data_IF_096983426266
#
_entry.id   IF_096983426266
#
_cell.length_a   1.000
_cell.length_b   1.000
_cell.length_c   1.000
_cell.angle_alpha   90.00
_cell.angle_beta   90.00
_cell.angle_gamma   90.00
#
_symmetry.space_group_name_H-M   'P 1'
#
loop_
_entity.id
_entity.type
_entity.pdbx_description
1 polymer ?
#
# COMPACT_ATOMS: atom_id res chain seq x y z
N UNK A 1 11.01 -1.89 29.91
CA UNK A 1 9.52 -1.46 29.86
C UNK A 1 9.79 -0.14 30.21
N UNK A 2 9.07 0.86 29.92
CA UNK A 2 8.28 2.07 30.51
C UNK A 2 7.40 2.36 30.98
N UNK A 3 7.03 2.91 32.33
CA UNK A 3 5.53 3.36 32.53
C UNK A 3 5.71 4.59 32.97
N UNK A 4 4.23 5.49 32.68
CA UNK A 4 3.76 6.64 33.20
C UNK A 4 2.44 6.90 34.20
N UNK A 5 2.30 7.13 35.33
CA UNK A 5 1.05 7.49 35.30
C UNK A 5 0.85 9.01 35.13
N UNK A 6 1.77 9.78 34.51
CA UNK A 6 1.08 10.97 33.96
C UNK A 6 1.66 11.20 32.65
N UNK A 7 1.33 11.34 31.91
CA UNK A 7 1.31 11.49 30.17
C UNK A 7 2.10 12.27 29.86
N UNK A 8 2.21 13.77 30.38
CA UNK A 8 3.20 14.51 30.23
C UNK A 8 4.50 14.48 30.83
N UNK A 9 4.58 13.70 31.58
CA UNK A 9 6.25 13.44 32.47
C UNK A 9 6.72 12.08 31.15
N UNK A 10 5.73 11.49 30.39
CA UNK A 10 6.23 10.68 29.39
C UNK A 10 6.90 11.14 28.74
N UNK A 11 6.18 12.02 27.86
CA UNK A 11 6.77 12.94 26.83
C UNK A 11 7.91 13.59 27.63
N UNK A 12 7.81 13.99 28.13
CA UNK A 12 9.45 15.02 28.73
C UNK A 12 10.23 14.50 28.56
N UNK A 13 10.07 12.90 29.30
CA UNK A 13 11.22 12.00 29.55
C UNK A 13 12.09 12.07 27.98
N UNK A 14 11.13 11.21 27.09
CA UNK A 14 11.25 10.81 25.31
C UNK A 14 11.64 12.22 25.08
N UNK A 15 11.28 13.51 25.41
CA UNK A 15 12.23 14.31 24.10
C UNK A 15 13.35 14.56 24.85
N UNK A 16 13.69 14.70 26.79
CA UNK A 16 15.02 15.09 27.24
C UNK A 16 16.01 13.58 26.93
N UNK A 17 15.72 12.31 26.70
CA UNK A 17 16.41 11.59 26.41
C UNK A 17 16.72 11.48 24.61
N UNK A 18 16.12 12.57 24.27
CA UNK A 18 16.59 12.81 22.51
C UNK A 18 15.61 12.09 21.80
N UNK A 19 14.25 11.30 22.09
CA UNK A 19 13.28 11.10 21.35
C UNK A 19 12.75 12.11 20.75
N UNK A 20 12.61 11.66 19.64
CA UNK A 20 11.80 13.19 18.15
C UNK A 20 9.96 12.78 18.55
N UNK A 21 9.22 13.65 19.55
CA UNK A 21 7.90 12.94 19.86
C UNK A 21 7.99 15.33 19.47
N UNK A 22 6.97 15.32 18.25
CA UNK A 22 6.27 16.05 17.93
C UNK A 22 5.05 16.52 18.59
N UNK A 23 4.54 18.18 18.53
CA UNK A 23 3.38 18.45 19.17
C UNK A 23 1.99 17.62 18.74
N UNK A 24 1.87 17.21 17.30
CA UNK A 24 0.75 16.33 17.03
C UNK A 24 0.53 14.93 17.52
N UNK A 25 2.08 14.28 17.91
CA UNK A 25 2.31 13.11 18.14
C UNK A 25 1.51 13.08 19.67
N UNK A 26 1.78 13.68 20.82
CA UNK A 26 1.23 13.67 21.85
C UNK A 26 0.09 13.17 22.70
N UNK A 27 -1.15 13.90 21.82
CA UNK A 27 -2.70 12.94 21.88
C UNK A 27 -2.03 11.72 21.96
N UNK A 28 -1.67 11.24 20.64
CA UNK A 28 -1.64 9.26 20.83
C UNK A 28 -0.69 8.82 21.87
N UNK A 29 0.53 9.73 22.28
CA UNK A 29 1.14 8.69 23.60
C UNK A 29 0.52 8.97 24.92
N UNK A 30 -0.59 10.17 24.95
CA UNK A 30 -1.10 10.51 26.07
C UNK A 30 -2.33 8.98 26.33
N UNK A 31 -3.14 9.00 25.14
CA UNK A 31 -4.12 7.50 25.19
C UNK A 31 -3.28 6.65 25.39
N UNK A 32 -2.02 6.09 25.54
CA UNK A 32 -1.29 4.99 25.86
C UNK A 32 -1.26 4.88 27.27
N UNK A 33 -0.53 5.77 27.71
CA UNK A 33 -0.52 6.17 29.42
C UNK A 33 -2.16 5.89 29.83
N UNK A 34 -2.82 6.75 29.35
CA UNK A 34 -4.33 6.64 30.10
C UNK A 34 -4.87 5.36 29.91
N UNK A 35 -4.63 4.50 28.94
CA UNK A 35 -5.17 3.13 28.92
C UNK A 35 -4.23 1.97 29.62
N UNK A 36 -3.40 2.95 30.68
CA UNK A 36 -1.93 2.27 31.55
C UNK A 36 -1.39 0.89 30.58
N UNK A 37 -0.95 0.93 29.05
CA UNK A 37 0.18 0.48 28.48
C UNK A 37 1.61 0.32 29.21
N UNK A 38 2.26 -0.17 28.16
CA UNK A 38 4.19 0.24 28.42
C UNK A 38 4.76 -0.15 27.08
N UNK A 39 5.23 1.25 27.69
CA UNK A 39 6.03 1.74 26.11
C UNK A 39 7.74 0.68 26.33
N UNK A 40 7.74 0.47 25.01
CA UNK A 40 8.76 0.15 24.63
C UNK A 40 10.08 0.93 23.49
N UNK A 41 10.83 1.70 24.15
CA UNK A 41 11.52 3.17 23.73
C UNK A 41 12.95 2.47 23.16
N UNK A 42 13.03 2.45 21.39
CA UNK A 42 14.61 2.00 20.87
C UNK A 42 15.25 3.03 20.02
N UNK A 43 16.16 3.20 19.96
CA UNK A 43 16.67 4.34 18.89
C UNK A 43 17.77 3.32 18.32
N UNK A 44 18.27 3.77 17.24
CA UNK A 44 19.53 3.00 16.39
C UNK A 44 20.37 3.44 17.09
N UNK A 45 21.43 2.69 16.79
CA UNK A 45 22.88 2.79 17.46
C UNK A 45 23.86 4.36 16.28
N UNK A 46 24.36 4.89 16.78
CA UNK A 46 24.89 5.74 15.82
C UNK A 46 25.28 5.35 14.81
N UNK A 47 25.79 6.33 13.60
CA UNK A 47 25.93 5.33 12.17
C UNK A 47 25.32 3.95 11.72
N UNK A 48 24.61 3.97 12.47
CA UNK A 48 23.14 2.31 11.91
C UNK A 48 21.95 3.14 11.10
N UNK A 49 22.13 1.84 9.91
CA UNK A 49 21.14 2.72 8.91
C UNK A 49 19.69 1.39 9.50
N UNK A 50 18.49 2.24 8.79
CA UNK A 50 17.81 1.45 9.02
C UNK A 50 17.30 0.08 8.27
N UNK A 51 18.09 -0.46 7.47
CA UNK A 51 19.12 -1.66 7.23
C UNK A 51 19.23 -2.55 8.01
N UNK A 52 19.81 -1.80 9.30
CA UNK A 52 20.19 -2.68 10.19
C UNK A 52 19.42 -3.26 11.44
N UNK A 53 17.96 -2.88 11.25
CA UNK A 53 16.82 -2.88 12.41
C UNK A 53 16.48 -4.53 11.95
N UNK A 54 16.54 -5.01 13.50
CA UNK A 54 16.42 -6.55 13.93
C UNK A 54 15.16 -6.34 14.01
N UNK A 55 14.12 -7.88 13.94
CA UNK A 55 12.77 -8.33 14.56
C UNK A 55 12.89 -8.67 16.01
N UNK A 56 11.55 -7.20 16.57
CA UNK A 56 11.59 -7.44 17.81
C UNK A 56 11.13 -8.62 18.27
N UNK A 57 10.97 -9.33 19.05
CA UNK A 57 10.29 -10.30 20.04
C UNK A 57 9.29 -9.89 21.34
N UNK A 58 8.41 -9.71 21.47
CA UNK A 58 7.88 -9.05 22.60
C UNK A 58 7.03 -10.39 23.44
N UNK A 59 7.01 -10.49 24.62
CA UNK A 59 6.73 -11.63 25.80
C UNK A 59 5.61 -10.77 26.62
N UNK A 60 4.66 -11.31 26.43
CA UNK A 60 3.46 -10.31 27.11
C UNK A 60 2.33 -11.11 27.72
N UNK A 61 1.61 -10.78 28.77
CA UNK A 61 0.22 -11.27 29.73
C UNK A 61 -0.71 -10.41 28.73
N UNK A 62 -1.59 -11.06 27.61
CA UNK A 62 -2.75 -10.28 27.50
C UNK A 62 -4.17 -11.33 27.39
N UNK A 63 -5.18 -11.10 27.60
CA UNK A 63 -6.47 -11.94 26.76
C UNK A 63 -6.65 -12.02 25.56
N UNK A 64 -6.24 -11.61 24.46
CA UNK A 64 -6.04 -11.46 22.99
C UNK A 64 -5.07 -11.00 22.70
N UNK A 65 -3.99 -11.61 21.30
CA UNK A 65 -2.78 -10.69 20.99
C UNK A 65 -2.93 -9.30 20.52
N UNK A 66 -2.46 -8.27 20.44
CA UNK A 66 -2.94 -7.23 20.14
C UNK A 66 -1.76 -6.51 19.57
N UNK A 67 -1.48 -5.71 18.25
CA UNK A 67 -0.85 -4.37 17.96
C UNK A 67 -0.96 -3.50 17.96
N UNK A 68 0.35 -2.52 18.47
CA UNK A 68 0.12 -1.20 18.71
C UNK A 68 0.38 -0.35 17.12
N UNK A 69 -0.30 -0.17 16.69
CA UNK A 69 -1.04 0.62 15.39
C UNK A 69 -0.95 2.23 15.29
N UNK A 70 -1.57 2.70 16.24
CA UNK A 70 -1.71 3.84 16.85
C UNK A 70 -0.64 4.70 16.99
N UNK A 71 0.64 4.57 17.43
CA UNK A 71 1.91 4.59 17.16
C UNK A 71 2.36 4.87 15.78
N UNK A 72 2.06 3.91 15.23
CA UNK A 72 2.85 3.54 13.60
C UNK A 72 2.40 4.87 12.87
N UNK A 73 1.00 5.17 13.00
CA UNK A 73 0.44 6.15 12.02
C UNK A 73 1.16 7.48 11.64
N UNK A 74 2.17 7.65 12.59
CA UNK A 74 2.66 9.10 12.59
C UNK A 74 4.10 8.95 11.30
N UNK A 75 4.12 7.87 11.60
CA UNK A 75 5.28 7.36 10.36
C UNK A 75 4.56 6.20 8.73
N UNK A 76 3.35 6.15 8.98
CA UNK A 76 2.79 5.43 8.28
C UNK A 76 3.13 5.99 7.05
N UNK A 77 3.31 5.07 5.70
CA UNK A 77 2.68 6.05 4.42
C UNK A 77 1.52 5.37 4.52
N UNK A 78 0.64 6.01 3.16
CA UNK A 78 -0.37 5.67 2.89
C UNK A 78 -0.67 4.62 2.25
N UNK A 79 -2.11 3.89 2.70
CA UNK A 79 -2.47 2.49 1.80
C UNK A 79 -1.21 1.27 2.34
N UNK A 80 -0.59 1.65 3.04
CA UNK A 80 0.65 0.84 4.00
C UNK A 80 -0.16 -0.65 4.38
N UNK A 81 0.45 -1.94 3.93
CA UNK A 81 0.17 -3.32 4.00
C UNK A 81 0.55 -3.70 5.87
N UNK A 82 -0.54 -3.94 6.35
CA UNK A 82 -0.13 -5.13 7.34
C UNK A 82 -0.64 -6.29 7.29
N UNK A 83 0.52 -7.19 7.99
CA UNK A 83 0.29 -8.87 7.97
C UNK A 83 0.44 -9.22 8.96
N UNK A 84 -1.09 -10.55 9.74
CA UNK A 84 -0.62 -10.78 10.85
C UNK A 84 -0.38 -12.46 10.67
N UNK A 85 0.55 -12.75 11.30
CA UNK A 85 0.26 -14.28 11.15
C UNK A 85 -0.16 -14.63 13.09
N UNK A 86 -0.94 -15.68 13.15
CA UNK A 86 -1.37 -16.03 14.46
C UNK A 86 -1.71 -17.04 14.44
N UNK A 87 -0.53 -17.95 15.49
CA UNK A 87 -0.89 -19.57 15.47
C UNK A 87 -1.11 -19.65 16.88
N UNK A 88 -1.91 -20.71 16.74
CA UNK A 88 -2.54 -20.83 18.38
C UNK A 88 -3.71 -22.35 18.11
N UNK A 89 -4.56 -22.72 19.12
CA UNK A 89 -5.69 -23.92 19.54
C UNK A 89 -6.20 -23.81 17.75
N UNK A 90 -6.46 -23.40 17.07
CA UNK A 90 -7.87 -23.29 15.87
C UNK A 90 -7.99 -21.78 15.61
N UNK A 91 -8.44 -21.60 14.57
CA UNK A 91 -9.08 -20.02 13.72
C UNK A 91 -9.11 -18.73 14.75
N UNK A 92 -8.21 -17.50 14.48
CA UNK A 92 -8.56 -16.62 15.03
C UNK A 92 -9.37 -15.60 14.37
N UNK A 93 -9.90 -14.77 14.43
CA UNK A 93 -10.45 -13.52 13.82
C UNK A 93 -10.58 -12.35 14.41
N UNK A 94 -10.50 -11.01 13.80
CA UNK A 94 -10.47 -9.74 14.38
C UNK A 94 -11.63 -9.43 15.46
N UNK A 95 -11.51 -8.58 16.96
CA UNK A 95 -12.02 -8.69 17.75
C UNK A 95 -13.09 -7.17 17.51
N UNK A 96 -11.96 -6.09 17.49
CA UNK A 96 -11.98 -5.05 17.36
C UNK A 96 -12.26 -3.73 15.92
N UNK A 97 -12.22 -4.66 15.46
CA UNK A 97 -12.12 -4.59 13.44
C UNK A 97 -12.89 -5.12 13.12
N UNK A 98 -13.41 -4.85 11.86
CA UNK A 98 -14.50 -5.23 11.16
C UNK A 98 -13.70 -6.41 9.84
N UNK A 99 -14.29 -7.29 9.22
CA UNK A 99 -14.28 -8.34 8.68
C UNK A 99 -14.64 -7.96 7.13
N UNK A 100 -13.73 -8.51 6.51
CA UNK A 100 -14.00 -8.52 4.75
C UNK A 100 -13.71 -9.51 4.32
N UNK A 101 -14.13 -10.15 3.08
CA UNK A 101 -14.23 -11.20 2.27
C UNK A 101 -14.04 -10.67 0.82
N UNK A 102 -12.83 -11.84 0.53
CA UNK A 102 -12.87 -10.90 -1.34
C UNK A 102 -13.68 -12.70 -2.10
N UNK A 103 -14.61 -12.29 -3.06
CA UNK A 103 -15.08 -13.07 -3.79
C UNK A 103 -13.97 -13.22 -5.41
N UNK A 104 -14.29 -14.33 -5.72
CA UNK A 104 -13.66 -14.84 -7.30
C UNK A 104 -13.79 -13.78 -8.16
N UNK A 105 -15.45 -12.95 -8.34
CA UNK A 105 -16.21 -12.40 -9.02
C UNK A 105 -15.29 -10.88 -9.07
N UNK A 106 -14.80 -10.31 -8.17
CA UNK A 106 -14.22 -9.28 -7.65
C UNK A 106 -12.86 -9.39 -7.61
N UNK A 107 -11.88 -10.42 -8.55
CA UNK A 107 -10.47 -10.10 -8.97
C UNK A 107 -10.57 -10.10 -10.64
N UNK A 108 -9.67 -9.40 -10.71
CA UNK A 108 -9.38 -9.53 -12.36
C UNK A 108 -8.11 -9.37 -12.63
N UNK A 109 -7.44 -10.68 -13.53
CA UNK A 109 -6.11 -10.73 -14.00
C UNK A 109 -6.28 -9.69 -15.23
N UNK A 110 -5.38 -8.91 -15.79
CA UNK A 110 -4.91 -8.31 -16.96
C UNK A 110 -3.74 -9.26 -17.56
N UNK A 111 -4.04 -10.15 -18.44
CA UNK A 111 -3.32 -10.57 -19.19
C UNK A 111 -1.83 -10.27 -20.06
N UNK A 112 -1.98 -8.67 -20.48
CA UNK A 112 -1.15 -7.88 -21.24
C UNK A 112 -0.33 -7.17 -20.61
N UNK A 113 -1.09 -6.63 -19.25
CA UNK A 113 0.10 -6.05 -18.14
C UNK A 113 0.52 -7.24 -17.42
N UNK A 114 0.22 -8.20 -16.98
CA UNK A 114 0.77 -9.30 -16.24
C UNK A 114 0.37 -9.08 -15.24
N UNK A 115 -0.88 -8.71 -14.74
CA UNK A 115 -0.30 -8.01 -13.14
C UNK A 115 -2.53 -8.34 -12.33
N UNK A 116 -2.88 -8.14 -11.46
CA UNK A 116 -3.73 -8.53 -10.88
C UNK A 116 -4.79 -7.31 -10.10
N UNK A 117 -5.68 -6.91 -9.83
CA UNK A 117 -6.65 -5.65 -8.87
C UNK A 117 -6.65 -6.28 -7.80
N UNK A 118 -6.06 -7.44 -7.00
CA UNK A 118 -6.29 -7.76 -5.54
C UNK A 118 -6.15 -7.10 -4.56
N UNK A 119 -5.43 -6.17 -4.39
CA UNK A 119 -4.42 -5.17 -3.57
C UNK A 119 -5.31 -3.77 -3.48
N UNK A 120 -5.90 -3.56 -4.86
CA UNK A 120 -7.00 -2.34 -5.08
C UNK A 120 -7.95 -3.02 -4.36
N UNK A 121 -8.57 -4.05 -4.58
CA UNK A 121 -9.92 -4.73 -4.14
C UNK A 121 -9.53 -4.92 -2.99
N UNK A 122 -8.72 -4.92 -1.99
CA UNK A 122 -8.70 -4.81 -0.69
C UNK A 122 -8.45 -3.93 -0.17
N UNK A 123 -7.99 -2.62 -0.52
CA UNK A 123 -8.20 -1.17 0.00
C UNK A 123 -9.30 -0.62 -0.14
N UNK A 124 -10.23 -0.90 -1.36
CA UNK A 124 -11.91 -0.48 -1.00
C UNK A 124 -12.50 -1.11 -0.42
N UNK A 125 -12.63 -2.32 -0.38
CA UNK A 125 -13.03 -3.10 0.78
C UNK A 125 -12.62 -2.72 2.22
N UNK A 126 -11.85 -2.31 2.58
CA UNK A 126 -11.32 -1.98 4.13
C UNK A 126 -12.26 -0.61 3.88
N UNK A 127 -12.18 0.50 3.40
CA UNK A 127 -12.94 1.78 3.56
C UNK A 127 -14.07 1.57 3.22
N UNK A 128 -14.75 0.81 2.42
CA UNK A 128 -16.37 0.50 2.33
C UNK A 128 -16.82 -0.26 4.13
N UNK A 129 -15.70 -0.77 4.49
CA UNK A 129 -15.84 -1.32 6.18
C UNK A 129 -15.75 -0.74 6.96
N UNK A 130 -15.50 1.08 6.56
CA UNK A 130 -15.06 2.64 7.70
C UNK A 130 -13.69 2.08 7.57
N UNK A 131 -12.62 1.95 6.74
CA UNK A 131 -10.77 1.93 7.35
C UNK A 131 -10.26 0.70 7.78
N UNK A 132 -11.41 0.46 8.87
CA UNK A 132 -10.81 -0.50 9.82
C UNK A 132 -11.50 -2.11 9.91
N UNK A 133 -11.01 -2.71 8.95
CA UNK A 133 -11.17 -4.45 8.72
C UNK A 133 -10.04 -4.76 8.38
N UNK A 134 -10.23 -6.33 8.56
CA UNK A 134 -9.06 -7.19 7.82
C UNK A 134 -9.94 -8.32 7.01
N UNK A 135 -8.97 -8.15 6.32
CA UNK A 135 -8.76 -9.81 5.32
C UNK A 135 -8.14 -11.19 6.02
N UNK A 136 -9.12 -11.93 6.19
CA UNK A 136 -8.83 -13.46 6.69
C UNK A 136 -7.83 -14.34 5.31
N UNK A 137 -6.79 -13.99 4.84
CA UNK A 137 -6.13 -14.46 3.76
C UNK A 137 -5.85 -15.75 3.93
N UNK A 138 -5.49 -16.85 4.95
CA UNK A 138 -5.60 -18.02 4.80
C UNK A 138 -5.92 -18.62 6.26
N UNK A 139 -6.25 -19.28 6.44
CA UNK A 139 -6.87 -20.43 8.05
C UNK A 139 -6.83 -21.85 8.03
N UNK A 140 -5.94 -22.51 8.65
CA UNK A 140 -5.44 -23.76 8.21
C UNK A 140 -5.42 -24.30 9.74
N UNK A 141 -5.07 -25.73 9.85
CA UNK A 141 -4.11 -26.67 10.62
C UNK A 141 -2.19 -26.87 10.12
N UNK A 142 -1.57 -26.02 10.98
CA UNK A 142 -0.29 -25.65 10.27
C UNK A 142 0.38 -27.07 9.50
N UNK A 143 0.20 -28.58 9.62
CA UNK A 143 0.94 -29.87 9.10
C UNK A 143 0.43 -29.43 7.85
N UNK A 144 -0.26 -28.89 6.87
CA UNK A 144 -0.63 -28.21 5.62
C UNK A 144 0.88 -27.44 5.55
N UNK A 145 1.22 -26.09 5.82
CA UNK A 145 2.39 -25.02 5.88
C UNK A 145 3.70 -25.77 6.11
N UNK A 146 3.40 -26.89 6.90
CA UNK A 146 4.76 -27.71 7.11
C UNK A 146 5.13 -28.51 6.19
N UNK A 147 3.83 -29.53 5.50
CA UNK A 147 4.40 -30.06 4.42
C UNK A 147 4.29 -29.35 3.31
N UNK A 148 4.09 -28.24 3.14
CA UNK A 148 4.56 -27.45 2.03
C UNK A 148 5.75 -26.87 1.64
N UNK A 149 6.11 -26.43 3.14
CA UNK A 149 7.50 -26.01 3.46
C UNK A 149 9.16 -27.05 3.47
N UNK A 150 8.35 -28.54 3.95
CA UNK A 150 8.94 -29.56 3.74
C UNK A 150 9.79 -30.29 2.32
N UNK A 151 8.36 -29.63 1.07
CA UNK A 151 8.42 -29.93 -0.15
C UNK A 151 9.26 -28.52 -0.78
N UNK A 152 9.65 -27.44 -0.07
CA UNK A 152 10.21 -26.42 -0.37
C UNK A 152 12.22 -26.66 -0.80
N UNK A 153 12.61 -26.04 -1.42
CA UNK A 153 14.32 -25.63 -1.56
C UNK A 153 14.48 -25.09 -0.42
N UNK A 154 15.52 -25.35 0.47
CA UNK A 154 15.75 -24.41 1.51
C UNK A 154 17.54 -23.80 1.19
N UNK A 155 17.25 -22.70 0.96
CA UNK A 155 19.42 -22.38 0.70
C UNK A 155 20.04 -22.59 2.05
N UNK A 156 21.40 -23.08 2.21
CA UNK A 156 21.66 -23.78 3.37
C UNK A 156 21.74 -22.27 4.53
N UNK A 157 22.43 -21.47 3.91
CA UNK A 157 22.12 -20.08 4.64
C UNK A 157 20.67 -19.61 5.38
N UNK A 158 19.68 -20.47 5.10
CA UNK A 158 18.22 -20.02 5.48
C UNK A 158 17.90 -21.43 6.43
N UNK A 159 19.07 -22.26 6.61
CA UNK A 159 18.75 -23.87 7.16
C UNK A 159 17.91 -23.25 8.91
N UNK A 160 18.58 -22.73 9.17
CA UNK A 160 18.14 -22.05 10.88
C UNK A 160 16.99 -21.05 10.78
N UNK A 161 16.89 -20.53 10.11
CA UNK A 161 15.45 -20.14 10.28
C UNK A 161 14.16 -20.80 9.83
N UNK A 162 14.58 -22.18 9.02
CA UNK A 162 13.65 -23.21 8.64
C UNK A 162 13.27 -23.56 9.82
N UNK A 163 14.78 -24.46 10.12
CA UNK A 163 14.45 -25.45 11.71
C UNK A 163 13.44 -24.34 12.61
N UNK A 164 13.70 -23.20 12.83
CA UNK A 164 12.84 -22.18 14.02
C UNK A 164 11.69 -22.21 13.68
N UNK A 165 11.41 -21.53 12.11
CA UNK A 165 10.05 -21.96 11.78
C UNK A 165 9.20 -23.26 11.62
N UNK A 166 10.05 -24.48 11.51
CA UNK A 166 9.14 -25.53 11.65
C UNK A 166 8.99 -25.90 13.25
N UNK A 167 9.71 -25.64 13.93
CA UNK A 167 9.32 -25.82 15.38
C UNK A 167 8.14 -24.73 15.85
N UNK A 168 8.54 -23.73 15.13
CA UNK A 168 7.04 -22.96 16.23
C UNK A 168 5.93 -23.58 15.18
N UNK A 169 5.78 -23.63 14.37
CA UNK A 169 4.87 -24.41 13.60
C UNK A 169 4.33 -25.59 14.07
N UNK A 170 4.76 -26.38 14.81
CA UNK A 170 4.78 -28.39 15.24
C UNK A 170 4.38 -27.76 16.94
N UNK A 171 4.47 -25.93 17.76
CA UNK A 171 3.94 -25.82 18.62
C UNK A 171 2.41 -25.44 18.93
N UNK A 172 2.22 -25.37 17.46
CA UNK A 172 0.45 -24.19 17.47
C UNK A 172 -0.23 -25.41 16.76
N UNK A 173 -1.70 -26.00 16.76
CA UNK A 173 -1.84 -27.13 15.63
C UNK A 173 -2.93 -26.21 14.65
N UNK A 174 -2.79 -24.46 14.68
CA UNK A 174 -3.64 -24.28 13.39
C UNK A 174 -2.90 -22.51 13.55
N UNK A 175 -3.12 -21.69 12.21
CA UNK A 175 -2.42 -20.93 11.91
C UNK A 175 -3.20 -20.26 10.90
N UNK A 176 -3.25 -18.90 11.36
CA UNK A 176 -4.73 -17.19 10.69
C UNK A 176 -3.70 -16.62 10.37
N UNK A 177 -3.76 -16.28 8.90
CA UNK A 177 -3.05 -15.57 8.17
C UNK A 177 -4.30 -13.29 8.05
N UNK A 178 -3.54 -12.46 8.68
CA UNK A 178 -4.90 -11.90 8.31
C UNK A 178 -3.91 -10.49 7.69
N UNK A 179 -4.74 -10.10 6.28
CA UNK A 179 -4.04 -8.97 5.58
C UNK A 179 -5.02 -7.40 5.90
N UNK A 180 -4.55 -6.68 5.97
CA UNK A 180 -5.04 -5.16 5.75
C UNK A 180 -4.17 -4.17 5.02
N UNK A 181 -4.70 -2.83 4.44
CA UNK A 181 -4.09 -1.63 4.03
C UNK A 181 -4.66 -0.82 4.70
N UNK A 182 -4.07 0.05 5.02
CA UNK A 182 -4.67 1.03 5.72
C UNK A 182 -4.12 2.10 5.58
N UNK A 183 -3.97 3.83 5.66
CA UNK A 183 -3.79 4.64 5.72
C UNK A 183 -3.41 5.50 6.84
N UNK A 184 -3.08 6.26 7.45
CA UNK A 184 -2.28 6.73 8.82
C UNK A 184 -3.52 7.34 9.31
N UNK A 185 -4.41 7.88 8.18
CA UNK A 185 -5.85 8.79 9.12
C UNK A 185 -7.42 7.28 9.84
N UNK A 186 -6.76 6.43 9.43
CA UNK A 186 -7.41 5.06 9.75
C UNK A 186 -6.75 4.51 11.00
N UNK A 187 -5.09 4.18 11.58
CA UNK A 187 -4.83 4.25 12.64
C UNK A 187 -5.33 4.53 13.77
N UNK A 188 -6.41 5.15 13.81
CA UNK A 188 -6.93 5.07 15.35
C UNK A 188 -7.23 3.96 16.35
N UNK A 189 -7.30 2.56 16.24
CA UNK A 189 -7.37 2.00 16.88
C UNK A 189 -6.12 0.66 17.08
N UNK A 190 -5.98 0.01 18.23
CA UNK A 190 -5.07 -1.25 17.83
C UNK A 190 -5.50 -2.77 17.61
N UNK A 191 -5.50 -3.18 16.70
CA UNK A 191 -6.32 -3.91 16.57
C UNK A 191 -5.96 -5.66 17.91
N UNK A 192 -7.04 -6.32 17.85
CA UNK A 192 -7.23 -7.20 18.58
C UNK A 192 -7.59 -8.25 18.03
N UNK A 193 -6.81 -9.78 18.18
CA UNK A 193 -7.31 -11.02 17.71
C UNK A 193 -8.19 -12.04 18.44
N UNK A 194 -9.22 -12.43 18.24
CA UNK A 194 -9.93 -13.48 19.38
C UNK A 194 -9.79 -15.05 19.06
N UNK A 195 -9.84 -15.80 19.58
CA UNK A 195 -10.10 -16.95 19.45
C UNK A 195 -11.66 -17.19 19.24
N UNK A 196 -12.10 -18.02 17.47
CA UNK A 196 -13.18 -18.67 17.49
C UNK A 196 -13.34 -19.50 17.17
N UNK A 197 -14.06 -20.68 18.41
CA UNK A 197 -14.07 -21.80 18.48
C UNK A 197 -14.48 -22.67 17.21
N UNK A 198 -15.69 -22.03 16.23
CA UNK A 198 -16.06 -22.43 15.55
C UNK A 198 -15.42 -22.05 14.30
N UNK A 199 -14.46 -21.33 14.04
CA UNK A 199 -14.24 -20.99 13.09
C UNK A 199 -13.76 -22.03 11.58
N UNK A 200 -14.13 -21.94 10.62
CA UNK A 200 -13.70 -22.75 9.58
C UNK A 200 -12.66 -22.68 8.83
N UNK A 201 -11.69 -23.04 8.27
CA UNK A 201 -10.97 -23.16 7.53
C UNK A 201 -11.18 -22.29 6.25
N UNK A 202 -9.67 -21.10 5.89
CA UNK A 202 -9.65 -20.59 4.86
C UNK A 202 -8.80 -20.50 3.74
N UNK A 203 -9.07 -20.52 2.46
CA UNK A 203 -8.33 -21.03 1.25
C UNK A 203 -7.83 -19.40 0.47
N UNK A 204 -6.50 -19.38 0.66
CA UNK A 204 -5.90 -18.14 -0.41
C UNK A 204 -6.43 -18.52 -1.51
N UNK A 205 -6.80 -19.46 -2.67
CA UNK A 205 -6.86 -19.79 -4.10
C UNK A 205 -7.80 -19.00 -4.47
N UNK A 206 -7.72 -17.99 -5.47
CA UNK A 206 -8.85 -17.47 -5.78
C UNK A 206 -8.58 -17.92 -7.32
N UNK A 207 -9.79 -18.02 -7.98
CA UNK A 207 -9.81 -18.01 -9.69
C UNK A 207 -10.16 -16.41 -9.81
N UNK A 208 -8.84 -15.48 -10.76
CA UNK A 208 -9.18 -14.82 -11.17
C UNK A 208 -9.71 -14.95 -12.75
N UNK A 209 -10.77 -13.79 -12.89
CA UNK A 209 -11.70 -13.46 -14.21
C UNK A 209 -10.61 -12.58 -15.40
N UNK A 210 -10.82 -12.56 -16.36
CA UNK A 210 -10.00 -12.12 -17.02
C UNK A 210 -11.34 -10.62 -17.79
N UNK A 211 -10.57 -9.42 -17.70
CA UNK A 211 -10.96 -8.84 -18.57
C UNK A 211 -12.70 -8.68 -19.39
N UNK A 212 -13.98 -8.06 -18.81
CA UNK A 212 -14.70 -8.71 -20.03
C UNK A 212 -14.95 -8.72 -21.49
N UNK A 213 -13.78 -7.75 -22.34
CA UNK A 213 -13.86 -7.23 -23.10
C UNK A 213 -12.40 -8.34 -23.73
N UNK A 214 -11.70 -9.03 -23.00
CA UNK A 214 -10.49 -9.92 -23.47
C UNK A 214 -11.25 -11.18 -23.55
N UNK A 215 -10.82 -11.41 -25.33
CA UNK A 215 -10.76 -12.43 -25.94
C UNK A 215 -9.26 -13.65 -26.49
N UNK A 216 -9.68 -15.09 -25.72
CA UNK A 216 -8.50 -16.20 -25.86
C UNK A 216 -8.26 -16.18 -27.53
N UNK A 217 -9.56 -15.89 -27.64
CA UNK A 217 -9.45 -16.54 -29.55
C UNK A 217 -8.79 -15.39 -30.25
N UNK A 218 -7.50 -16.04 -31.04
CA UNK A 218 -6.65 -15.46 -31.58
C UNK A 218 -7.44 -14.60 -32.92
N UNK A 219 -8.24 -13.83 -32.89
CA UNK A 219 -8.75 -12.84 -33.91
C UNK A 219 -7.79 -11.53 -33.68
N UNK A 220 -7.10 -11.42 -34.51
CA UNK A 220 -6.65 -10.08 -34.54
C UNK A 220 -7.23 -9.04 -34.08
N UNK A 221 -7.64 -8.44 -33.99
CA UNK A 221 -8.34 -6.67 -33.74
C UNK A 221 -9.49 -6.32 -34.14
N UNK A 222 -10.16 -7.01 -33.05
CA UNK A 222 -11.43 -6.76 -33.06
C UNK A 222 -10.92 -5.61 -31.81
N UNK A 223 -10.92 -4.15 -32.26
CA UNK A 223 -10.97 -3.31 -31.11
C UNK A 223 -12.20 -3.39 -30.99
N UNK A 224 -12.46 -3.83 -29.43
CA UNK A 224 -13.04 -3.83 -28.29
C UNK A 224 -13.46 -2.22 -28.59
N UNK A 225 -14.56 -1.63 -29.50
CA UNK A 225 -15.34 -0.49 -29.85
C UNK A 225 -15.70 -0.58 -27.84
N UNK A 226 -14.86 -0.62 -26.84
CA UNK A 226 -15.14 -0.49 -25.47
C UNK A 226 -15.04 0.92 -25.37
N UNK A 227 -15.96 1.98 -25.07
CA UNK A 227 -16.12 3.07 -25.19
C UNK A 227 -15.23 3.62 -23.99
N UNK A 228 -14.85 5.02 -24.07
CA UNK A 228 -14.32 5.60 -23.04
C UNK A 228 -14.89 4.70 -21.62
N UNK A 229 -16.13 4.57 -21.05
CA UNK A 229 -16.25 3.86 -20.13
C UNK A 229 -16.07 2.59 -19.85
N UNK A 230 -16.22 1.39 -20.69
CA UNK A 230 -15.49 -0.01 -20.90
C UNK A 230 -13.52 0.25 -19.96
N UNK A 231 -13.37 1.34 -20.84
CA UNK A 231 -11.95 1.52 -20.62
C UNK A 231 -11.20 2.20 -19.30
N UNK A 232 -12.17 2.74 -18.95
CA UNK A 232 -12.16 3.22 -17.45
C UNK A 232 -12.54 2.72 -16.44
N UNK A 233 -13.46 1.53 -16.95
CA UNK A 233 -14.16 0.34 -15.74
C UNK A 233 -12.85 -0.33 -15.49
N UNK A 234 -11.67 -1.00 -16.54
CA UNK A 234 -10.89 -1.38 -16.54
C UNK A 234 -9.73 -0.91 -15.50
N UNK A 235 -9.59 0.11 -16.06
CA UNK A 235 -7.97 0.95 -15.44
C UNK A 235 -8.34 1.19 -14.05
N UNK A 236 -9.55 1.56 -13.66
CA UNK A 236 -9.88 2.15 -12.14
C UNK A 236 -10.31 0.41 -11.84
N UNK A 237 -10.63 -0.45 -12.66
CA UNK A 237 -10.68 -1.70 -11.44
C UNK A 237 -9.04 -1.90 -11.05
N UNK A 238 -7.87 -1.38 -11.35
CA UNK A 238 -6.38 -1.62 -11.01
C UNK A 238 -6.20 -0.17 -10.88
N UNK A 239 -6.58 0.69 -10.07
CA UNK A 239 -6.77 1.93 -8.93
C UNK A 239 -7.02 2.23 -8.14
N UNK A 240 -6.63 2.75 -7.01
CA UNK A 240 -6.92 2.80 -5.89
C UNK A 240 -6.12 4.49 -5.29
N UNK A 241 -7.77 5.27 -5.36
CA UNK A 241 -7.39 6.49 -4.95
C UNK A 241 -7.78 7.00 -3.36
N UNK A 242 -7.90 6.20 -2.43
CA UNK A 242 -8.30 6.74 -1.22
C UNK A 242 -9.55 7.08 -1.04
N UNK A 243 -9.97 6.85 0.30
CA UNK A 243 -11.95 7.44 0.17
C UNK A 243 -12.06 8.79 -0.15
N UNK A 244 -13.30 8.98 -0.41
CA UNK A 244 -13.50 10.75 -1.20
C UNK A 244 -12.69 10.94 -2.14
N UNK A 245 -12.20 9.92 -3.00
CA UNK A 245 -11.68 10.08 -4.23
C UNK A 245 -12.42 10.06 -5.55
N UNK A 246 -11.70 10.19 -6.69
CA UNK A 246 -11.81 9.56 -8.04
C UNK A 246 -11.22 9.33 -8.60
N UNK A 247 -10.86 7.78 -9.35
CA UNK A 247 -10.27 7.36 -10.12
C UNK A 247 -10.29 8.17 -11.37
N UNK A 248 -9.25 8.39 -12.26
CA UNK A 248 -9.60 9.20 -13.45
C UNK A 248 -8.58 8.91 -14.65
N UNK A 249 -9.31 8.51 -15.94
CA UNK A 249 -8.06 8.66 -16.98
C UNK A 249 -8.05 9.85 -17.25
N UNK A 250 -6.68 9.60 -17.77
CA UNK A 250 -5.85 11.03 -18.92
C UNK A 250 -5.23 10.62 -20.31
N UNK A 251 -4.71 11.24 -20.98
CA UNK A 251 -4.07 11.03 -22.09
C UNK A 251 -2.53 10.22 -21.63
N UNK A 252 -1.91 10.49 -20.82
CA UNK A 252 -0.62 10.22 -19.70
C UNK A 252 -0.91 8.89 -19.34
N UNK A 253 -1.97 8.55 -18.33
CA UNK A 253 -2.13 7.39 -17.75
C UNK A 253 -3.53 7.68 -16.80
N UNK A 254 -3.52 6.23 -15.96
CA UNK A 254 -4.79 6.42 -15.35
C UNK A 254 -4.13 7.38 -13.80
N UNK A 255 -4.97 8.00 -13.14
CA UNK A 255 -4.25 8.82 -11.79
C UNK A 255 -5.66 9.15 -10.78
N UNK A 256 -5.55 10.03 -10.25
CA UNK A 256 -6.21 10.41 -9.12
C UNK A 256 -6.61 11.13 -9.01
N UNK A 257 -7.94 11.98 -8.49
CA UNK A 257 -8.25 13.09 -8.49
C UNK A 257 -9.00 12.69 -6.46
N UNK A 258 -8.52 13.63 -5.98
CA UNK A 258 -8.29 14.04 -4.75
C UNK A 258 -8.94 14.89 -3.94
N UNK A 259 -10.00 14.51 -3.05
CA UNK A 259 -11.28 15.36 -2.82
C UNK A 259 -11.01 16.24 -2.02
N UNK A 260 -11.88 16.93 -1.62
CA UNK A 260 -11.55 18.51 -0.38
C UNK A 260 -10.87 17.67 0.78
N UNK A 261 -9.81 18.94 0.61
CA UNK A 261 -8.81 18.27 2.36
C UNK A 261 -7.89 17.22 1.61
N UNK A 262 -7.86 16.50 1.05
CA UNK A 262 -6.81 15.60 0.20
C UNK A 262 -5.58 15.77 -0.62
N UNK A 263 -4.54 15.66 -0.17
CA UNK A 263 -3.43 15.33 -1.53
C UNK A 263 -2.78 14.25 -2.08
N UNK A 264 -2.53 14.41 -3.08
CA UNK A 264 -2.03 13.19 -3.95
C UNK A 264 -0.57 13.10 -3.46
N UNK A 265 -0.48 11.82 -3.28
CA UNK A 265 0.54 11.23 -2.36
C UNK A 265 1.12 9.73 -3.35
N UNK A 266 2.24 10.29 -3.66
CA UNK A 266 3.37 8.71 -4.58
C UNK A 266 3.33 7.86 -4.01
N UNK A 267 2.65 6.43 -4.21
CA UNK A 267 2.99 5.44 -3.49
C UNK A 267 3.46 4.39 -4.47
N UNK A 268 4.18 3.28 -3.75
CA UNK A 268 4.29 2.14 -4.67
C UNK A 268 3.66 1.01 -3.86
N UNK A 269 2.86 0.32 -4.60
CA UNK A 269 1.77 -0.61 -4.07
C UNK A 269 2.65 -1.64 -4.18
N UNK A 270 1.89 -2.96 -3.60
CA UNK A 270 2.25 -3.56 -2.93
C UNK A 270 3.21 -5.11 -4.81
N UNK A 271 2.60 -4.94 -5.51
CA UNK A 271 2.92 -5.49 -6.80
C UNK A 271 4.44 -4.86 -7.44
N UNK A 272 4.52 -3.57 -6.81
CA UNK A 272 6.09 -2.66 -7.42
C UNK A 272 5.37 -1.72 -7.93
N UNK A 273 4.59 -1.32 -8.12
CA UNK A 273 3.39 -0.42 -9.32
C UNK A 273 3.92 0.90 -8.64
N UNK A 274 4.42 1.87 -9.29
CA UNK A 274 4.09 3.57 -9.03
C UNK A 274 2.42 4.04 -9.33
N UNK A 275 2.06 4.22 -8.21
CA UNK A 275 1.14 5.11 -8.29
C UNK A 275 0.50 5.92 -7.38
N UNK A 276 -0.17 6.73 -7.47
CA UNK A 276 -1.00 8.13 -6.60
C UNK A 276 -2.08 7.25 -5.99
N UNK A 277 -2.44 7.50 -4.53
CA UNK A 277 -2.96 7.85 -3.46
C UNK A 277 -3.41 9.38 -3.00
N UNK A 278 -4.61 9.29 -2.76
CA UNK A 278 -4.91 10.58 -2.08
C UNK A 278 -5.03 10.38 -0.29
N UNK A 279 -4.39 11.34 0.07
CA UNK A 279 -3.97 11.24 2.21
C UNK A 279 -4.68 12.55 2.28
N UNK A 280 -5.36 12.36 3.95
CA UNK A 280 -5.55 12.95 4.64
C UNK A 280 -4.58 14.98 4.82
N UNK A 281 -4.74 16.18 4.38
CA UNK A 281 -3.92 16.74 4.37
C UNK A 281 -3.77 17.17 5.57
N UNK A 282 -4.62 17.00 6.94
CA UNK A 282 -4.36 17.45 8.00
C UNK A 282 -3.71 16.66 8.65
N UNK A 283 -3.53 15.41 8.41
CA UNK A 283 -2.32 14.81 9.15
C UNK A 283 -1.48 14.95 9.06
N UNK A 284 -0.69 16.17 9.63
CA UNK A 284 0.80 16.36 9.62
C UNK A 284 1.33 16.84 10.79
N UNK A 285 2.63 15.67 11.13
CA UNK A 285 2.99 15.27 12.19
C UNK A 285 4.32 15.95 12.48
N UNK A 286 4.50 16.71 11.50
CA UNK A 286 5.90 17.57 11.48
C UNK A 286 5.76 19.14 11.44
N UNK A 287 6.74 20.10 12.12
CA UNK A 287 6.21 21.30 12.60
C UNK A 287 6.69 21.78 10.90
N UNK A 288 6.03 23.73 10.57
CA UNK A 288 6.00 24.32 9.43
C UNK A 288 7.68 23.94 9.44
N UNK A 289 8.40 24.64 10.28
CA UNK A 289 9.68 25.03 10.62
C UNK A 289 10.66 23.84 10.00
N UNK A 290 10.10 22.54 10.38
CA UNK A 290 10.87 21.34 9.94
C UNK A 290 10.68 20.81 8.35
N UNK A 291 9.29 21.29 7.96
CA UNK A 291 9.20 21.02 6.33
C UNK A 291 9.95 22.38 5.57
N UNK A 292 10.35 23.32 5.89
CA UNK A 292 10.56 24.55 5.27
C UNK A 292 11.88 24.81 5.12
N UNK A 293 12.80 23.28 5.69
CA UNK A 293 14.18 23.00 5.28
C UNK A 293 14.80 24.20 6.30
N UNK A 294 14.01 25.34 6.82
CA UNK A 294 15.10 26.07 7.50
C UNK A 294 15.50 25.71 9.28
N UNK A 295 16.68 25.65 9.36
CA UNK A 295 17.89 24.82 10.68
C UNK A 295 18.75 23.83 9.90
N UNK A 296 18.48 23.88 8.84
CA UNK A 296 19.91 22.56 8.63
C UNK A 296 19.45 21.29 8.68
N UNK A 297 18.40 20.69 9.44
CA UNK A 297 18.56 19.44 10.01
C UNK A 297 17.26 18.29 8.96
N UNK A 298 16.55 19.29 8.11
CA UNK A 298 15.68 18.64 7.19
C UNK A 298 15.58 19.25 5.97
N UNK A 299 15.33 19.04 4.73
CA UNK A 299 15.01 19.43 3.53
C UNK A 299 13.37 19.78 3.47
N UNK A 300 13.15 20.63 2.82
CA UNK A 300 11.87 20.67 2.04
C UNK A 300 11.27 19.52 0.87
N UNK A 301 10.30 18.92 1.09
CA UNK A 301 10.22 17.73 0.22
C UNK A 301 9.28 17.87 -1.19
N UNK A 302 9.52 19.37 -1.26
CA UNK A 302 8.63 20.28 -2.90
C UNK A 302 10.26 20.69 -2.92
N UNK A 303 11.06 20.81 -2.58
CA UNK A 303 12.30 21.38 -3.62
C UNK A 303 12.84 20.23 -4.27
N UNK A 304 12.89 21.24 -5.93
CA UNK A 304 12.90 20.03 -7.22
C UNK A 304 12.17 18.85 -7.09
N UNK A 305 10.67 19.16 -6.40
CA UNK A 305 9.68 18.21 -6.75
C UNK A 305 8.35 19.24 -7.83
N UNK A 306 8.14 18.83 -8.56
CA UNK A 306 6.87 19.55 -9.51
C UNK A 306 5.84 18.63 -9.54
N UNK A 307 4.66 19.55 -8.98
CA UNK A 307 2.82 18.81 -9.46
C UNK A 307 2.45 19.15 -10.82
N UNK A 308 3.26 19.41 -11.84
CA UNK A 308 3.13 20.03 -13.04
C UNK A 308 3.00 21.91 -13.16
N UNK A 309 2.11 22.07 -14.05
CA UNK A 309 1.45 23.50 -13.99
C UNK A 309 0.49 23.89 -13.58
N UNK A 310 -0.62 22.38 -13.48
CA UNK A 310 -2.21 22.52 -13.05
C UNK A 310 -1.81 22.20 -11.30
N UNK A 311 -0.95 22.37 -10.84
CA UNK A 311 -0.57 21.16 -9.13
C UNK A 311 0.50 22.48 -8.53
N UNK A 312 0.32 21.77 -7.24
CA UNK A 312 0.54 22.74 -6.27
C UNK A 312 0.89 22.17 -5.42
N UNK A 313 2.32 22.03 -4.80
CA UNK A 313 3.29 20.92 -4.17
C UNK A 313 3.02 21.44 -2.55
N UNK A 314 2.59 20.52 -1.72
CA UNK A 314 2.37 20.56 -0.26
C UNK A 314 3.91 19.36 0.30
N UNK A 315 4.13 20.42 1.30
CA UNK A 315 4.80 19.09 2.28
C UNK A 315 4.46 18.45 3.33
N UNK A 316 3.69 16.96 3.54
CA UNK A 316 3.36 16.47 4.32
C UNK A 316 4.29 15.37 4.73
N UNK A 317 4.34 15.15 6.41
CA UNK A 317 5.19 14.24 6.75
C UNK A 317 6.55 13.93 6.15
N UNK A 318 7.61 15.00 5.31
CA UNK A 318 8.33 14.81 5.14
C UNK A 318 8.43 14.39 3.56
N UNK A 319 7.08 14.56 3.60
CA UNK A 319 7.14 13.76 1.95
C UNK A 319 6.38 14.78 0.90
N UNK A 320 6.49 15.25 -0.57
CA UNK A 320 5.64 16.00 -1.51
C UNK A 320 4.82 14.94 -1.83
N UNK A 321 3.93 16.46 -2.17
CA UNK A 321 2.63 15.89 -2.04
C UNK A 321 1.61 17.20 -3.08
N UNK A 322 0.49 16.62 -4.33
CA UNK A 322 0.31 18.03 -4.62
C UNK A 322 -1.26 17.62 -4.81
N UNK A 323 -1.78 18.66 -4.72
CA UNK A 323 -3.10 19.77 -5.03
C UNK A 323 -3.33 19.86 -6.56
N UNK A 324 -3.97 19.40 -7.17
CA UNK A 324 -4.39 19.53 -8.82
C UNK A 324 -5.95 20.31 -8.87
N UNK A 325 -5.16 21.36 -9.69
CA UNK A 325 -6.67 22.18 -9.79
C UNK A 325 -7.88 21.27 -10.41
N UNK A 326 -9.38 22.06 -10.71
CA UNK A 326 -10.24 21.20 -10.96
C UNK A 326 -10.03 20.60 -12.20
N UNK A 327 -10.65 19.08 -12.30
CA UNK A 327 -11.20 18.53 -14.03
C UNK A 327 -9.32 18.19 -14.34
N UNK A 328 -8.40 18.04 -13.41
CA UNK A 328 -7.33 17.34 -13.59
C UNK A 328 -7.05 16.36 -12.01
N UNK A 329 -6.38 15.29 -12.73
CA UNK A 329 -6.13 13.87 -12.35
C UNK A 329 -4.23 14.42 -11.50
N UNK A 330 -3.92 13.73 -10.26
CA UNK A 330 -2.60 13.37 -10.22
C UNK A 330 -2.28 11.98 -10.88
N UNK A 331 -0.98 11.87 -11.59
CA UNK A 331 -0.51 11.07 -12.00
C UNK A 331 1.03 10.64 -11.91
N UNK A 332 1.10 9.34 -11.17
CA UNK A 332 2.26 8.97 -10.83
C UNK A 332 3.61 8.94 -11.84
N UNK A 333 4.78 9.26 -11.86
CA UNK A 333 5.52 9.24 -12.89
C UNK A 333 6.92 9.03 -12.20
N UNK A 334 7.88 8.00 -13.02
CA UNK A 334 9.03 7.67 -12.60
C UNK A 334 10.20 8.70 -12.78
N UNK A 335 9.97 9.29 -13.64
CA UNK A 335 11.65 10.69 -13.97
C UNK A 335 10.56 11.33 -14.42
N UNK A 336 11.07 12.85 -14.25
CA UNK A 336 10.91 13.98 -15.18
C UNK A 336 11.77 14.03 -16.08
N UNK A 337 11.70 13.68 -17.58
CA UNK A 337 12.98 13.48 -18.49
C UNK A 337 13.77 15.11 -18.21
N UNK A 338 13.81 15.79 -17.96
CA UNK A 338 14.05 17.16 -17.78
C UNK A 338 14.62 17.55 -16.05
N UNK A 339 14.16 17.17 -15.31
CA UNK A 339 14.81 17.22 -14.40
C UNK A 339 15.36 16.18 -13.50
N UNK A 340 15.29 14.79 -14.01
CA UNK A 340 15.59 13.20 -13.55
C UNK A 340 15.09 13.40 -12.34
N UNK A 341 14.03 13.43 -11.61
CA UNK A 341 13.73 13.42 -10.54
C UNK A 341 12.21 12.62 -10.39
N UNK A 342 11.65 11.59 -9.66
CA UNK A 342 10.08 11.16 -9.53
C UNK A 342 9.02 12.55 -9.47
N UNK A 343 7.83 12.88 -10.20
CA UNK A 343 7.31 13.68 -9.76
C UNK A 343 5.91 12.78 -9.55
N UNK A 344 4.49 14.05 -9.24
CA UNK A 344 3.37 13.35 -9.78
C UNK A 344 3.16 14.84 -10.35
N UNK A 345 2.03 14.37 -11.55
CA UNK A 345 1.95 15.50 -12.36
C UNK A 345 0.18 15.87 -12.67
N UNK A 346 -0.15 16.81 -12.59
CA UNK A 346 -1.37 17.32 -12.82
C UNK A 346 -1.61 17.27 -13.97
N UNK A 347 -2.90 16.00 -14.70
CA UNK A 347 -2.71 16.02 -15.92
C UNK A 347 -4.39 16.07 -16.07
N UNK A 348 -4.94 16.29 -17.33
CA UNK A 348 -6.46 16.66 -17.78
C UNK A 348 -7.05 15.61 -17.73
N UNK A 349 -8.20 15.24 -17.19
CA UNK A 349 -8.97 13.94 -16.70
C UNK A 349 -9.96 14.15 -17.89
N UNK A 350 -10.16 13.09 -18.85
CA UNK A 350 -10.65 12.61 -19.74
C UNK A 350 -12.30 11.87 -19.26
N UNK A 351 -11.80 11.09 -18.35
CA UNK A 351 -13.32 10.70 -17.82
C UNK A 351 -12.83 10.05 -16.26
N UNK A 352 -13.91 10.07 -15.10
CA UNK A 352 -13.86 10.01 -13.84
C UNK A 352 -14.75 8.46 -13.76
N UNK A 353 -14.62 7.79 -12.51
CA UNK A 353 -15.31 7.05 -11.91
C UNK A 353 -15.09 7.26 -10.25
N UNK A 354 -16.05 7.79 -9.63
CA UNK A 354 -15.65 7.52 -8.55
C UNK A 354 -16.05 6.30 -7.57
N UNK A 355 -15.26 5.89 -6.52
CA UNK A 355 -15.22 4.60 -5.70
C UNK A 355 -16.48 4.61 -5.38
N UNK A 356 -16.79 4.09 -5.02
CA UNK A 356 -18.14 3.32 -4.67
C UNK A 356 -18.54 3.71 -3.25
N UNK A 357 -19.01 4.97 -2.89
CA UNK A 357 -19.16 5.97 -1.43
C UNK A 357 -20.58 5.86 -1.83
N UNK A 358 -21.95 4.82 -0.70
CA UNK A 358 -22.71 4.80 -0.45
C UNK A 358 -23.93 5.89 -1.18
N UNK A 359 -24.01 5.32 -2.72
CA UNK A 359 -24.77 5.34 -3.77
C UNK A 359 -24.25 5.25 -4.88
N UNK A 360 -25.40 4.40 -5.48
CA UNK A 360 -25.70 4.06 -6.78
C UNK A 360 -25.37 5.29 -7.69
N UNK A 361 -24.67 5.64 -8.40
CA UNK A 361 -24.01 6.78 -9.15
C UNK A 361 -23.47 6.49 -10.56
N UNK A 362 -24.20 7.31 -11.95
CA UNK A 362 -23.87 7.21 -13.23
C UNK A 362 -22.68 7.76 -13.74
N UNK A 363 -22.03 7.17 -14.27
CA UNK A 363 -20.69 7.91 -15.16
C UNK A 363 -20.84 9.19 -15.87
N UNK A 364 -19.93 10.11 -15.42
CA UNK A 364 -20.32 11.52 -15.67
C UNK A 364 -19.14 12.01 -17.08
N UNK A 365 -19.54 11.70 -17.90
CA UNK A 365 -18.42 12.61 -19.32
C UNK A 365 -18.29 13.51 -18.99
N UNK A 366 -17.19 14.09 -19.00
CA UNK A 366 -16.39 15.59 -18.79
C UNK A 366 -16.10 16.12 -20.21
N UNK A 367 -17.32 17.13 -20.44
CA UNK A 367 -16.89 17.04 -22.04
C UNK A 367 -16.18 18.55 -21.97
N UNK A 368 -15.04 18.32 -23.21
CA UNK A 368 -13.80 19.29 -23.35
C UNK A 368 -14.70 19.79 -24.51
N UNK A 369 -14.84 21.54 -24.41
CA UNK A 369 -14.91 22.60 -25.65
C UNK A 369 -14.48 22.19 -27.12
N UNK A 370 -15.68 22.29 -27.87
CA UNK A 370 -15.32 21.95 -29.00
C UNK A 370 -13.96 22.03 -30.19
N UNK A 371 -13.69 20.87 -30.85
CA UNK A 371 -13.39 20.93 -32.50
C UNK A 371 -12.21 20.71 -32.93
N UNK A 372 -12.23 19.14 -33.54
CA UNK A 372 -11.50 19.51 -34.65
C UNK A 372 -11.78 17.84 -35.47
N UNK A 373 -12.28 16.86 -36.10
CA UNK A 373 -12.84 16.07 -36.84
C UNK A 373 -11.55 15.57 -37.87
N UNK A 374 -10.67 14.25 -38.14
CA UNK A 374 -9.99 14.12 -39.14
C UNK A 374 -10.69 12.19 -39.16
N UNK A 375 -11.00 12.31 -40.91
CA UNK A 375 -11.23 10.87 -41.14
C UNK A 375 -10.00 9.69 -41.66
N UNK A 376 -10.83 8.75 -41.52
CA UNK A 376 -9.62 7.53 -42.12
C UNK A 376 -8.73 7.16 -43.74
N UNK A 377 -8.18 6.90 -43.40
CA UNK A 377 -7.24 6.29 -44.97
C UNK A 377 -6.74 5.01 -44.55
N UNK A 378 -7.24 4.00 -45.63
CA UNK A 378 -6.77 2.58 -45.88
C UNK A 378 -5.45 2.53 -46.07
N UNK A 379 -4.38 2.11 -46.21
CA UNK A 379 -4.03 1.18 -47.12
C UNK A 379 -2.65 -0.15 -46.67
N UNK A 380 -2.80 -1.54 -46.75
CA UNK A 380 -2.02 -2.21 -47.26
C UNK A 380 -0.89 -2.80 -46.52
N UNK A 381 -0.40 -4.03 -45.96
CA UNK A 381 -0.12 -5.39 -45.95
C UNK A 381 1.35 -4.99 -46.10
N UNK A 382 1.97 -5.97 -45.13
CA UNK A 382 2.85 -7.07 -45.42
C UNK A 382 3.86 -7.20 -44.69
N UNK A 383 3.66 -8.86 -43.95
CA UNK A 383 4.32 -10.29 -43.70
C UNK A 383 5.49 -10.03 -42.44
N UNK A 384 5.03 -10.61 -41.02
CA UNK A 384 5.12 -12.15 -40.83
C UNK A 384 6.65 -12.08 -40.79
N UNK A 385 6.67 -12.09 -39.50
CA UNK A 385 8.70 -13.55 -39.13
C UNK A 385 9.37 -12.89 -37.56
N UNK A 386 9.26 -13.99 -36.79
CA UNK A 386 10.22 -14.74 -36.48
C UNK A 386 9.87 -14.80 -34.73
N UNK A 387 10.20 -15.82 -34.33
CA UNK A 387 10.08 -16.26 -32.70
C UNK A 387 11.03 -16.92 -32.17
N UNK A 388 11.55 -17.08 -31.33
CA UNK A 388 12.35 -17.48 -30.01
C UNK A 388 14.16 -17.18 -30.24
N UNK A 389 14.68 -16.50 -29.27
CA UNK A 389 15.99 -16.58 -28.37
C UNK A 389 16.01 -15.91 -27.06
N UNK A 390 16.38 -16.87 -25.75
CA UNK A 390 17.05 -16.10 -24.53
C UNK A 390 16.70 -14.72 -24.33
N UNK A 391 16.53 -14.65 -23.04
CA UNK A 391 16.40 -15.68 -21.43
C UNK A 391 18.28 -15.87 -21.04
N UNK A 392 18.94 -14.66 -20.98
CA UNK A 392 20.12 -14.99 -19.94
C UNK A 392 20.39 -13.53 -19.85
N UNK A 393 20.41 -12.53 -19.12
CA UNK A 393 21.12 -11.46 -18.65
C UNK A 393 21.03 -10.78 -17.03
N UNK A 394 20.94 -11.03 -16.48
CA UNK A 394 20.57 -11.25 -14.95
C UNK A 394 21.75 -11.45 -13.96
N UNK A 395 22.66 -11.22 -14.39
CA UNK A 395 24.19 -11.85 -13.71
C UNK A 395 25.25 -10.89 -14.35
N UNK A 396 25.26 -9.44 -13.43
CA UNK A 396 26.45 -8.81 -13.50
C UNK A 396 26.69 -7.48 -12.93
N UNK A 397 25.92 -7.54 -11.70
CA UNK A 397 26.01 -7.05 -10.71
C UNK A 397 26.11 -7.25 -9.12
N UNK A 398 26.76 -8.77 -8.95
CA UNK A 398 26.89 -8.99 -7.68
C UNK A 398 27.74 -9.54 -6.98
N UNK A 399 29.36 -9.22 -8.04
CA UNK A 399 30.43 -9.74 -8.09
C UNK A 399 31.55 -8.63 -7.67
N UNK A 400 31.22 -7.85 -6.84
CA UNK A 400 32.30 -6.77 -6.21
C UNK A 400 32.10 -6.44 -4.56
N UNK A 401 30.99 -7.40 -3.99
CA UNK A 401 30.63 -6.94 -2.37
C UNK A 401 31.65 -7.94 -1.67
N UNK A 402 31.95 -8.69 -1.87
CA UNK A 402 32.58 -9.60 -1.13
C UNK A 402 34.20 -10.01 -1.19
N UNK A 403 34.88 -9.00 -1.16
CA UNK A 403 36.53 -9.09 -0.72
C UNK A 403 37.59 -8.38 -0.12
N UNK A 404 36.86 -7.90 0.75
CA UNK A 404 37.39 -6.87 1.61
C UNK A 404 37.42 -7.06 3.48
N UNK A 405 37.03 -8.57 3.44
CA UNK A 405 37.11 -8.58 4.99
C UNK A 405 38.31 -10.28 5.55
N UNK A 406 39.30 -9.55 5.13
CA UNK A 406 40.04 -10.77 5.96
C UNK A 406 41.54 -9.78 5.91
N UNK A 407 41.99 -8.45 6.70
CA UNK A 407 42.60 -8.37 7.20
C UNK A 407 42.67 -6.91 8.43
#
# INVERSE_FOLDING_TARGET
>A
TISSEDPDALVSWLQENGYRITEPMIPVVRLYVEEKMFFFAMRLQPEKEVSDITPIVLEYMAKAPMIPLRLTAVAAEPEMSFVVWVLGAGRYVPENYGTITIGDDELIYDPERGTHNYFETVSRKVDEAGGRAFLTEYAHGTSEVIRQLENSYVPAEQQEAFDRLIALLQGYPYITRFYTRMSPEEMKEDPRFRFESEGSDVSNRFRLNLPPDYSCEGETGQESGDGLEAELERQCAFTYCGPTSACALTEEATGCICGDGFTARRVISPTGRLTVTCQDASLNFMTPEELSGEGGDFMNPCDGFSCGEHGVCLPLNGSPTCTCEEGYAAVARWLDVYEEKATIRCEKAIARQELPGDEEHPIEEITPDSGCGCTASESGDRLAGWLLFLNLLGLFLLRTFFRHQER
#
